data_IF_957580765980
#
_entry.id   IF_957580765980
#
_cell.length_a   1.000
_cell.length_b   1.000
_cell.length_c   1.000
_cell.angle_alpha   90.00
_cell.angle_beta   90.00
_cell.angle_gamma   90.00
#
_symmetry.space_group_name_H-M   'P 1'
#
loop_
_entity.id
_entity.type
_entity.pdbx_description
1 polymer ?
#
# COMPACT_ATOMS: atom_id res chain seq x y z
N UNK A 1 25.80 -35.46 -22.39
CA UNK A 1 25.19 -34.99 -21.83
C UNK A 1 24.54 -33.76 -21.47
N UNK A 2 23.47 -32.82 -22.27
CA UNK A 2 23.16 -31.76 -21.64
C UNK A 2 22.66 -31.65 -20.23
N UNK A 3 23.45 -31.29 -18.93
CA UNK A 3 22.48 -31.39 -17.84
C UNK A 3 20.98 -30.11 -17.92
N UNK A 4 19.69 -30.92 -18.13
CA UNK A 4 18.57 -30.29 -18.35
C UNK A 4 18.22 -30.03 -16.85
N UNK A 5 18.72 -28.55 -16.23
CA UNK A 5 18.48 -28.07 -14.85
C UNK A 5 16.73 -28.07 -15.11
N UNK A 6 16.47 -28.71 -14.54
CA UNK A 6 14.65 -28.53 -14.25
C UNK A 6 14.52 -27.16 -13.68
N UNK A 7 13.99 -26.08 -13.94
CA UNK A 7 13.42 -24.96 -12.78
C UNK A 7 12.47 -25.23 -12.67
N UNK A 8 12.46 -26.04 -11.25
CA UNK A 8 11.43 -26.10 -10.28
C UNK A 8 10.75 -25.14 -9.74
N UNK A 9 9.47 -24.65 -10.36
CA UNK A 9 8.29 -23.43 -10.36
C UNK A 9 8.31 -23.23 -8.35
N UNK A 10 9.49 -23.36 -7.84
CA UNK A 10 9.75 -23.41 -6.49
C UNK A 10 8.90 -22.01 -5.98
N UNK A 11 7.48 -22.29 -5.19
CA UNK A 11 7.08 -21.31 -4.87
C UNK A 11 7.48 -20.51 -3.63
N UNK A 12 7.06 -19.58 -3.60
CA UNK A 12 7.34 -18.05 -2.27
C UNK A 12 6.81 -18.64 -0.98
N UNK A 13 7.30 -19.21 -0.27
CA UNK A 13 6.76 -19.41 0.65
C UNK A 13 7.13 -18.30 2.10
N UNK A 14 6.35 -17.71 2.54
CA UNK A 14 6.46 -16.82 3.75
C UNK A 14 5.86 -17.20 4.97
N UNK A 15 6.52 -17.60 6.57
CA UNK A 15 6.12 -17.90 7.34
C UNK A 15 5.43 -16.33 8.14
N UNK A 16 4.28 -16.33 8.02
CA UNK A 16 3.24 -15.38 8.65
C UNK A 16 2.91 -15.78 10.27
N UNK A 17 2.32 -14.67 11.09
CA UNK A 17 1.16 -15.30 12.25
C UNK A 17 -0.50 -14.89 11.81
N UNK A 18 -1.23 -16.23 11.88
CA UNK A 18 -2.46 -16.27 11.90
C UNK A 18 -3.09 -15.63 13.33
N UNK A 19 -3.51 -14.85 13.40
CA UNK A 19 -3.84 -14.31 14.87
C UNK A 19 -5.25 -14.59 15.32
N UNK A 20 -6.38 -15.29 14.19
CA UNK A 20 -7.64 -15.55 14.34
C UNK A 20 -7.74 -17.10 15.07
N UNK A 21 -9.01 -17.11 15.27
CA UNK A 21 -9.24 -18.40 16.37
C UNK A 21 -10.19 -19.58 15.36
N UNK A 22 -9.92 -19.53 13.81
CA UNK A 22 -10.43 -20.83 12.71
C UNK A 22 -9.30 -21.80 12.79
N UNK A 23 -10.13 -22.54 11.96
CA UNK A 23 -9.51 -24.00 11.54
C UNK A 23 -8.97 -23.47 10.19
N UNK A 24 -7.74 -23.03 9.39
CA UNK A 24 -7.64 -23.15 8.07
C UNK A 24 -7.50 -24.32 7.19
N UNK A 25 -7.95 -24.09 6.07
CA UNK A 25 -7.41 -25.04 5.10
C UNK A 25 -6.34 -24.86 4.20
N UNK A 26 -5.88 -25.84 3.54
CA UNK A 26 -5.09 -25.57 2.09
C UNK A 26 -6.04 -24.57 1.15
N UNK A 27 -5.15 -23.65 0.97
CA UNK A 27 -5.76 -22.64 -0.10
C UNK A 27 -6.93 -21.19 0.33
N UNK A 28 -6.84 -21.55 1.39
CA UNK A 28 -7.61 -20.13 2.04
C UNK A 28 -6.76 -19.14 1.81
N UNK A 29 -7.78 -17.91 1.98
CA UNK A 29 -7.14 -16.38 1.76
C UNK A 29 -6.64 -15.89 2.87
N UNK A 30 -5.36 -15.25 2.72
CA UNK A 30 -5.10 -14.45 4.20
C UNK A 30 -4.92 -12.74 3.95
N UNK A 31 -5.19 -12.17 4.69
CA UNK A 31 -4.92 -10.71 4.24
C UNK A 31 -3.34 -10.25 5.48
N UNK A 32 -2.95 -9.16 5.09
CA UNK A 32 -2.32 -8.83 7.10
C UNK A 32 -2.96 -7.60 7.30
N UNK A 33 -3.02 -7.86 8.87
CA UNK A 33 -3.43 -6.94 9.52
C UNK A 33 -3.13 -5.55 9.53
N UNK A 34 -3.05 -4.57 8.95
CA UNK A 34 -2.20 -3.43 9.09
C UNK A 34 -3.53 -2.41 10.09
N UNK A 35 -4.45 -2.81 10.68
CA UNK A 35 -5.37 -1.58 11.82
C UNK A 35 -4.07 -2.32 12.75
N UNK A 36 -3.19 -3.41 13.21
CA UNK A 36 -2.99 -3.55 14.42
C UNK A 36 -2.00 -2.84 15.02
N UNK A 37 -1.92 -2.89 16.37
CA UNK A 37 -0.97 -2.09 17.49
C UNK A 37 -1.12 -0.33 17.34
N UNK A 38 -0.49 -0.06 18.46
CA UNK A 38 -0.11 1.26 18.35
C UNK A 38 1.11 1.71 17.55
N UNK A 39 1.50 3.20 17.12
CA UNK A 39 2.28 3.23 16.26
C UNK A 39 3.97 2.73 16.71
N UNK A 40 4.37 2.57 17.69
CA UNK A 40 5.66 1.72 18.64
C UNK A 40 5.68 0.22 18.34
N UNK A 41 4.67 -0.61 18.48
CA UNK A 41 4.33 -2.12 18.45
C UNK A 41 4.08 -2.55 17.12
N UNK A 42 3.11 -1.62 16.09
CA UNK A 42 2.51 -2.01 14.82
C UNK A 42 3.70 -2.42 13.75
N UNK A 43 4.83 -1.42 13.84
CA UNK A 43 5.73 -1.44 12.18
C UNK A 43 6.01 -3.11 12.59
N UNK A 44 6.64 -3.57 12.89
CA UNK A 44 7.56 -5.04 12.95
C UNK A 44 6.01 -6.08 12.73
N UNK A 45 4.94 -6.11 13.64
CA UNK A 45 3.97 -7.09 13.67
C UNK A 45 3.05 -6.86 12.73
N UNK A 46 2.54 -5.82 12.06
CA UNK A 46 2.42 -5.69 10.98
C UNK A 46 2.91 -6.57 9.51
N UNK A 47 4.22 -6.33 9.99
CA UNK A 47 5.01 -7.44 8.52
C UNK A 47 4.30 -8.70 8.57
N UNK A 48 4.08 -9.68 9.46
CA UNK A 48 3.88 -10.66 9.66
C UNK A 48 2.63 -11.45 9.66
N UNK A 49 1.80 -10.03 10.65
CA UNK A 49 0.51 -11.01 11.31
C UNK A 49 -0.78 -10.73 10.03
N UNK A 50 -1.31 -11.74 9.92
CA UNK A 50 -2.48 -12.24 8.91
C UNK A 50 -3.40 -12.38 9.54
N UNK A 51 -4.58 -11.92 9.08
CA UNK A 51 -6.28 -12.46 9.47
C UNK A 51 -6.77 -12.71 8.38
N UNK A 52 -8.34 -13.24 8.65
CA UNK A 52 -9.20 -13.35 7.37
C UNK A 52 -9.29 -12.08 6.94
N UNK A 53 -10.34 -12.40 5.17
CA UNK A 53 -10.32 -10.87 4.82
C UNK A 53 -11.23 -10.64 5.25
N UNK A 54 -11.49 -9.03 5.69
CA UNK A 54 -12.13 -7.90 5.86
C UNK A 54 -12.02 -6.76 5.23
N UNK A 55 -13.07 -5.87 5.34
CA UNK A 55 -13.26 -4.60 4.22
C UNK A 55 -12.25 -3.86 4.73
N UNK A 56 -11.44 -3.70 5.85
CA UNK A 56 -10.00 -2.76 6.07
C UNK A 56 -8.96 -3.67 5.81
N UNK A 57 -9.01 -4.46 5.53
CA UNK A 57 -7.25 -5.28 5.05
C UNK A 57 -7.77 -5.83 3.69
N UNK A 58 -8.94 -6.00 2.69
CA UNK A 58 -8.75 -6.43 1.33
C UNK A 58 -8.04 -6.54 0.42
N UNK A 59 -7.49 -4.95 0.46
CA UNK A 59 -6.22 -4.35 -0.54
C UNK A 59 -4.93 -5.02 -0.09
N UNK A 60 -4.60 -5.46 1.16
CA UNK A 60 -3.30 -6.29 1.87
C UNK A 60 -3.09 -7.63 1.60
N UNK A 61 -3.46 -8.78 0.18
CA UNK A 61 -3.13 -9.96 0.35
C UNK A 61 -1.94 -10.34 0.95
N UNK A 62 -1.86 -11.19 1.72
CA UNK A 62 -0.86 -12.16 2.15
C UNK A 62 0.10 -13.15 1.32
N UNK A 63 -1.42 -14.04 0.81
CA UNK A 63 -1.00 -15.28 0.59
C UNK A 63 -2.16 -15.98 0.55
N UNK A 64 -1.80 -17.41 -0.29
CA UNK A 64 -2.77 -18.52 0.16
C UNK A 64 -2.37 -19.30 1.14
N UNK A 65 -2.83 -19.98 2.04
CA UNK A 65 -2.35 -21.04 3.14
C UNK A 65 -2.12 -22.46 2.37
N UNK A 66 -0.54 -22.63 2.52
CA UNK A 66 0.00 -23.67 1.82
C UNK A 66 -0.18 -25.58 2.32
N UNK A 67 -0.41 -26.07 1.18
CA UNK A 67 -0.99 -26.96 1.48
C UNK A 67 -0.74 -27.95 2.73
N UNK A 68 0.61 -28.15 3.06
CA UNK A 68 1.32 -28.72 4.41
C UNK A 68 0.52 -28.05 5.62
N UNK A 69 -0.04 -26.78 5.68
CA UNK A 69 -0.81 -26.04 6.54
C UNK A 69 -2.25 -26.87 6.97
N UNK A 70 -3.13 -27.33 6.15
CA UNK A 70 -3.74 -27.95 6.21
C UNK A 70 -4.12 -28.33 7.66
N UNK A 71 -5.95 -28.05 8.09
CA UNK A 71 -6.02 -28.47 8.93
C UNK A 71 -5.43 -27.73 10.74
N UNK A 72 -4.84 -26.67 10.51
CA UNK A 72 -4.07 -26.02 11.93
C UNK A 72 -5.02 -24.60 12.33
N UNK A 73 -5.40 -24.87 13.65
CA UNK A 73 -6.30 -23.88 13.90
C UNK A 73 -5.54 -22.95 14.75
N UNK A 74 -5.90 -21.45 14.80
CA UNK A 74 -5.18 -20.52 14.87
C UNK A 74 -5.64 -20.42 16.68
N UNK A 75 -4.86 -19.27 17.36
CA UNK A 75 -3.84 -18.59 16.58
C UNK A 75 -2.20 -19.41 16.77
N UNK A 76 -1.72 -18.75 15.61
CA UNK A 76 -0.82 -19.96 14.87
C UNK A 76 0.32 -19.41 13.87
N UNK A 77 1.26 -19.80 13.93
CA UNK A 77 2.18 -19.23 12.90
C UNK A 77 1.92 -20.42 11.73
N UNK A 78 1.86 -19.92 10.52
CA UNK A 78 1.48 -20.97 9.57
C UNK A 78 2.50 -20.53 7.98
N UNK A 79 2.52 -21.24 7.33
CA UNK A 79 2.81 -20.92 5.62
C UNK A 79 2.00 -20.42 4.69
N UNK A 80 2.23 -19.70 4.27
CA UNK A 80 1.81 -19.19 2.64
C UNK A 80 2.40 -18.89 1.92
N UNK A 81 2.11 -19.03 0.79
CA UNK A 81 2.32 -18.76 -0.49
C UNK A 81 1.85 -17.35 -1.13
N UNK A 82 2.59 -16.90 -1.37
CA UNK A 82 2.97 -15.16 -1.79
C UNK A 82 2.70 -15.15 -3.28
N UNK A 83 1.86 -13.63 -3.30
CA UNK A 83 1.68 -13.71 -5.17
C UNK A 83 3.35 -12.89 -5.46
N UNK A 84 4.02 -13.50 -5.46
CA UNK A 84 5.49 -13.00 -5.79
C UNK A 84 5.83 -12.61 -7.17
N UNK A 85 5.77 -13.52 -7.94
CA UNK A 85 5.57 -13.42 -9.43
C UNK A 85 4.47 -14.04 -10.37
N UNK A 86 4.11 -13.38 -11.10
CA UNK A 86 2.77 -14.20 -11.99
C UNK A 86 3.26 -15.46 -12.60
N UNK A 87 2.80 -16.35 -12.64
CA UNK A 87 2.98 -17.67 -13.16
C UNK A 87 2.84 -19.00 -13.03
N UNK A 88 2.54 -18.65 -11.55
CA UNK A 88 2.84 -19.71 -10.23
C UNK A 88 1.31 -20.28 -9.96
N UNK A 89 1.11 -21.62 -10.27
CA UNK A 89 -0.18 -22.18 -9.90
C UNK A 89 0.31 -22.77 -8.73
N UNK A 90 -0.80 -22.19 -7.73
CA UNK A 90 -1.29 -22.88 -6.48
C UNK A 90 -2.83 -23.29 -6.24
N UNK A 91 -3.13 -23.81 -4.94
CA UNK A 91 -3.97 -24.27 -4.79
C UNK A 91 -5.51 -23.10 -4.61
N UNK A 92 -6.02 -22.81 -4.61
CA UNK A 92 -7.16 -21.70 -4.20
C UNK A 92 -8.69 -22.24 -3.84
N UNK A 93 -9.14 -21.67 -2.51
CA UNK A 93 -10.34 -22.22 -2.29
C UNK A 93 -11.53 -20.99 -2.60
N UNK A 94 -11.95 -21.57 -3.07
CA UNK A 94 -12.96 -21.18 -4.24
C UNK A 94 -14.48 -21.64 -3.98
N UNK A 95 -16.12 -20.84 -4.05
CA UNK A 95 -17.14 -20.80 -3.95
C UNK A 95 -17.58 -20.29 -5.64
N UNK A 96 -16.94 -19.96 -6.26
CA UNK A 96 -16.96 -19.47 -7.27
C UNK A 96 -16.87 -20.83 -8.49
N UNK A 97 -17.93 -20.83 -9.45
CA UNK A 97 -17.36 -22.06 -10.73
C UNK A 97 -16.57 -21.37 -11.46
N UNK A 98 -15.61 -22.02 -11.67
CA UNK A 98 -14.42 -21.78 -12.63
C UNK A 98 -13.93 -22.41 -14.08
N UNK A 99 -13.71 -21.56 -15.14
CA UNK A 99 -13.75 -21.76 -16.14
C UNK A 99 -11.78 -21.73 -16.66
N UNK A 100 -11.21 -22.67 -17.09
CA UNK A 100 -9.80 -22.33 -17.04
C UNK A 100 -9.48 -21.67 -18.33
N UNK A 101 -8.96 -20.30 -17.36
CA UNK A 101 -7.68 -19.18 -18.08
C UNK A 101 -9.32 -18.05 -18.33
N UNK A 102 -10.33 -17.64 -17.54
CA UNK A 102 -11.25 -16.90 -18.10
C UNK A 102 -11.81 -16.67 -16.64
N UNK A 103 -11.99 -17.57 -15.35
CA UNK A 103 -12.77 -17.25 -14.21
C UNK A 103 -11.62 -16.14 -13.50
N UNK A 104 -11.58 -15.16 -12.92
CA UNK A 104 -10.68 -14.38 -12.14
C UNK A 104 -11.14 -14.61 -11.08
N UNK A 105 -10.15 -14.72 -9.97
CA UNK A 105 -10.70 -15.07 -8.52
C UNK A 105 -10.25 -13.98 -7.72
N UNK A 106 -11.15 -13.25 -6.88
CA UNK A 106 -10.83 -11.93 -6.10
C UNK A 106 -11.19 -12.72 -4.29
N UNK A 107 -10.48 -11.90 -3.43
CA UNK A 107 -10.92 -12.10 -2.59
C UNK A 107 -12.11 -11.15 -2.07
N UNK A 108 -13.09 -11.83 -0.80
CA UNK A 108 -14.17 -11.85 -0.43
C UNK A 108 -14.42 -11.25 1.87
N UNK A 109 -14.63 -10.33 1.59
CA UNK A 109 -14.56 -9.86 2.81
C UNK A 109 -15.38 -10.45 3.84
N UNK A 110 -14.82 -10.80 5.12
CA UNK A 110 -15.58 -11.98 5.62
C UNK A 110 -15.63 -13.54 4.95
N UNK A 111 -15.04 -13.92 4.03
CA UNK A 111 -14.33 -15.25 3.74
C UNK A 111 -13.15 -15.75 3.85
N UNK A 112 -12.43 -16.73 3.90
CA UNK A 112 -11.61 -17.30 3.59
C UNK A 112 -11.84 -18.02 2.01
N UNK A 113 -12.52 -17.79 1.24
CA UNK A 113 -12.82 -18.60 0.12
C UNK A 113 -12.41 -17.35 -0.99
N UNK A 114 -11.88 -17.12 -2.37
CA UNK A 114 -11.86 -16.47 -2.80
C UNK A 114 -13.99 -16.43 -4.02
N UNK A 115 -13.96 -15.55 -4.44
CA UNK A 115 -15.36 -14.82 -5.21
C UNK A 115 -14.79 -14.58 -6.47
N UNK A 116 -15.90 -13.96 -7.03
CA UNK A 116 -15.49 -13.01 -8.77
C UNK A 116 -14.52 -11.63 -8.14
N UNK A 117 -13.73 -11.63 -8.60
CA UNK A 117 -13.00 -10.21 -8.64
C UNK A 117 -13.93 -9.82 -9.33
N UNK A 118 -13.83 -8.17 -8.65
CA UNK A 118 -14.06 -6.83 -8.88
C UNK A 118 -14.15 -5.79 -8.35
N UNK A 119 -14.30 -4.68 -8.17
CA UNK A 119 -13.60 -3.38 -8.25
C UNK A 119 -13.58 -3.43 -6.51
N UNK A 120 -14.96 -4.07 -5.62
CA UNK A 120 -14.11 -3.95 -4.45
C UNK A 120 -13.81 -5.47 -4.26
N UNK A 121 -13.45 -6.30 -4.94
CA UNK A 121 -12.48 -7.56 -4.44
C UNK A 121 -11.38 -7.76 -5.08
N UNK A 122 -10.34 -6.96 -4.82
CA UNK A 122 -9.14 -7.34 -5.57
C UNK A 122 -8.86 -8.58 -6.12
N UNK A 123 -8.56 -8.62 -7.50
CA UNK A 123 -8.22 -9.79 -8.17
C UNK A 123 -6.78 -10.59 -7.86
N UNK A 124 -6.53 -11.48 -7.31
CA UNK A 124 -5.39 -12.15 -6.56
C UNK A 124 -5.16 -13.80 -7.87
N UNK A 125 -6.31 -13.80 -8.26
CA UNK A 125 -5.62 -15.16 -8.93
C UNK A 125 -6.73 -15.61 -10.65
N UNK A 126 -5.84 -16.21 -11.59
CA UNK A 126 -6.67 -16.23 -12.76
C UNK A 126 -6.87 -17.95 -12.65
N UNK A 127 -8.37 -18.41 -12.54
CA UNK A 127 -8.70 -19.94 -12.78
C UNK A 127 -7.86 -20.46 -13.55
N UNK A 128 -7.05 -21.66 -13.65
CA UNK A 128 -6.37 -22.66 -14.48
C UNK A 128 -6.81 -23.92 -14.65
N UNK A 129 -8.38 -24.36 -14.25
CA UNK A 129 -9.22 -24.92 -14.16
C UNK A 129 -10.25 -24.82 -13.87
N UNK A 130 -11.28 -25.81 -15.38
CA UNK A 130 -12.95 -25.88 -14.89
C UNK A 130 -13.44 -26.78 -13.80
N UNK A 131 -14.20 -25.83 -12.62
CA UNK A 131 -14.84 -27.29 -12.11
C UNK A 131 -16.00 -25.92 -11.34
N UNK A 132 -16.79 -27.05 -11.32
CA UNK A 132 -18.14 -26.50 -10.13
C UNK A 132 -17.25 -26.47 -8.69
N UNK A 133 -17.57 -24.76 -8.54
CA UNK A 133 -17.38 -24.67 -7.21
C UNK A 133 -18.22 -23.95 -6.30
N UNK A 134 -19.88 -24.87 -6.56
CA UNK A 134 -21.07 -24.36 -5.73
C UNK A 134 -21.00 -24.63 -4.62
N UNK A 135 -20.09 -25.90 -4.05
CA UNK A 135 -20.24 -26.33 -2.59
C UNK A 135 -19.18 -26.09 -2.12
N UNK A 136 -18.19 -24.90 -2.47
CA UNK A 136 -16.55 -24.85 -2.23
C UNK A 136 -15.74 -25.72 -2.49
N UNK A 137 -14.73 -25.87 -2.76
CA UNK A 137 -13.17 -26.22 -3.35
C UNK A 137 -12.65 -25.53 -3.77
N UNK A 138 -10.81 -26.74 -3.96
CA UNK A 138 -9.81 -26.19 -4.04
C UNK A 138 -9.91 -26.07 -5.36
N UNK A 139 -9.74 -24.88 -6.52
CA UNK A 139 -8.84 -24.90 -7.95
C UNK A 139 -7.55 -25.01 -7.98
N UNK A 140 -6.73 -25.36 -8.99
CA UNK A 140 -5.33 -24.66 -9.59
C UNK A 140 -6.17 -23.17 -9.74
N UNK A 141 -5.17 -21.93 -9.61
CA UNK A 141 -4.67 -21.01 -10.13
C UNK A 141 -3.97 -20.08 -10.19
N UNK A 142 -3.18 -19.44 -11.39
CA UNK A 142 -2.25 -18.84 -11.43
C UNK A 142 -2.72 -17.37 -10.13
N UNK A 143 -1.58 -17.45 -9.19
CA UNK A 143 -1.71 -16.09 -8.53
C UNK A 143 -1.97 -15.05 -9.54
N UNK A 144 -2.39 -13.96 -9.54
CA UNK A 144 -1.94 -12.87 -10.01
C UNK A 144 -1.12 -12.08 -9.19
N UNK A 145 0.35 -11.61 -9.51
CA UNK A 145 0.89 -10.67 -8.98
C UNK A 145 0.56 -9.77 -8.15
N UNK A 146 0.48 -9.25 -6.78
CA UNK A 146 0.02 -8.24 -5.63
C UNK A 146 -0.18 -7.21 -7.17
N UNK A 147 -1.29 -6.63 -7.36
CA UNK A 147 -1.57 -5.84 -8.65
C UNK A 147 0.05 -4.47 -8.38
N UNK A 148 0.55 -4.40 -8.99
CA UNK A 148 1.72 -3.47 -9.15
C UNK A 148 1.35 -1.90 -8.38
N UNK A 149 0.91 -1.63 -7.29
CA UNK A 149 0.89 -0.37 -6.88
C UNK A 149 0.72 0.20 -8.15
N UNK A 150 -0.36 0.51 -9.19
CA UNK A 150 -0.47 1.42 -10.20
C UNK A 150 -0.63 2.65 -9.17
N UNK A 151 1.00 3.35 -8.92
CA UNK A 151 1.26 4.60 -8.42
C UNK A 151 0.18 5.40 -10.01
N UNK A 152 -1.02 5.84 -9.23
CA UNK A 152 -1.89 6.71 -9.90
C UNK A 152 -0.74 7.59 -10.56
N UNK A 153 -0.46 7.95 -12.12
CA UNK A 153 0.35 9.05 -12.49
C UNK A 153 -0.49 10.06 -12.12
N UNK A 154 0.65 10.62 -11.25
CA UNK A 154 -0.09 11.50 -10.43
C UNK A 154 -0.91 12.38 -10.69
N UNK A 155 -2.40 12.05 -10.89
CA UNK A 155 -3.38 12.86 -11.44
C UNK A 155 -3.01 14.17 -12.50
N UNK A 156 -3.02 14.23 -13.42
CA UNK A 156 -2.46 15.29 -14.32
C UNK A 156 -2.68 16.75 -13.26
N UNK A 157 -1.67 16.79 -12.33
CA UNK A 157 -1.98 18.30 -11.74
C UNK A 157 -2.60 19.16 -13.00
N UNK A 158 -3.04 19.35 -12.88
CA UNK A 158 -3.74 20.78 -13.61
C UNK A 158 -3.08 21.86 -12.68
N UNK A 159 -2.01 22.45 -12.98
CA UNK A 159 -1.16 23.51 -12.07
C UNK A 159 -1.92 24.11 -12.31
N UNK A 160 -3.12 24.51 -11.56
CA UNK A 160 -3.88 26.10 -11.35
C UNK A 160 -2.48 26.80 -10.77
N UNK A 161 -1.68 27.31 -11.56
CA UNK A 161 -1.01 28.30 -11.65
C UNK A 161 -1.97 29.20 -11.13
N UNK A 162 -1.77 29.72 -9.76
CA UNK A 162 -2.57 30.65 -9.03
C UNK A 162 -1.37 31.67 -9.60
N UNK A 163 -1.39 32.67 -10.66
CA UNK A 163 -0.46 33.72 -10.91
C UNK A 163 -0.74 34.81 -9.43
N UNK A 164 0.07 34.26 -8.37
CA UNK A 164 0.25 35.83 -7.36
C UNK A 164 0.70 36.86 -8.11
N UNK A 165 0.22 37.82 -8.68
CA UNK A 165 0.58 38.63 -8.91
C UNK A 165 1.50 39.57 -7.76
N UNK A 166 2.51 39.40 -7.48
CA UNK A 166 3.25 40.38 -6.32
C UNK A 166 4.12 41.01 -6.95
N UNK A 167 4.04 42.37 -6.37
CA UNK A 167 4.94 42.99 -8.12
C UNK A 167 6.74 43.21 -7.24
N UNK A 168 7.18 42.11 -6.93
CA UNK A 168 8.48 42.13 -6.36
C UNK A 168 8.96 40.55 -6.88
N UNK A 169 9.76 40.59 -8.41
CA UNK A 169 10.71 39.69 -8.74
C UNK A 169 10.25 37.81 -8.37
N UNK A 170 10.56 37.24 -9.28
CA UNK A 170 10.44 35.88 -9.53
C UNK A 170 11.58 35.06 -8.74
N UNK A 171 11.10 34.24 -7.64
CA UNK A 171 11.84 33.06 -6.95
C UNK A 171 11.14 31.80 -8.14
N UNK A 172 11.71 31.23 -8.42
CA UNK A 172 12.04 30.43 -9.21
C UNK A 172 12.52 29.38 -8.44
N UNK A 173 11.76 28.59 -7.41
CA UNK A 173 12.14 26.92 -6.65
C UNK A 173 11.34 25.93 -7.25
N UNK A 174 12.55 25.36 -7.96
CA UNK A 174 12.39 23.91 -8.39
C UNK A 174 12.79 22.80 -7.01
N UNK A 175 11.12 22.44 -6.60
CA UNK A 175 11.44 21.57 -5.50
C UNK A 175 12.26 20.01 -6.46
N UNK A 176 13.16 19.27 -6.35
CA UNK A 176 13.32 18.39 -6.71
C UNK A 176 13.08 17.35 -5.67
N UNK A 177 11.98 16.28 -5.37
CA UNK A 177 11.53 15.72 -4.43
C UNK A 177 12.70 14.86 -4.10
N UNK A 178 13.27 14.44 -3.03
CA UNK A 178 13.84 13.73 -2.66
C UNK A 178 13.24 13.37 -0.83
N UNK A 179 12.48 12.64 -1.02
CA UNK A 179 13.15 11.67 0.70
C UNK A 179 12.81 11.82 2.11
N UNK A 180 12.83 13.12 2.40
CA UNK A 180 12.12 13.07 4.21
C UNK A 180 10.81 14.04 4.05
N UNK A 181 10.19 13.46 5.07
CA UNK A 181 9.08 13.50 5.77
C UNK A 181 8.74 15.45 5.81
N UNK A 182 8.17 16.06 4.57
CA UNK A 182 7.91 17.40 4.81
C UNK A 182 6.64 17.42 5.63
N UNK A 183 6.93 17.92 6.94
CA UNK A 183 6.01 18.98 7.52
C UNK A 183 5.61 20.33 6.35
N UNK A 184 4.26 19.85 5.50
CA UNK A 184 4.07 21.69 4.93
C UNK A 184 3.53 22.59 6.06
N UNK A 185 3.17 22.33 7.22
CA UNK A 185 2.52 23.02 8.44
C UNK A 185 4.08 23.76 8.71
N UNK A 186 5.30 23.27 9.14
CA UNK A 186 6.18 23.59 10.31
C UNK A 186 7.07 24.57 8.86
N UNK A 187 7.15 24.57 7.54
CA UNK A 187 7.94 25.21 6.57
C UNK A 187 7.01 26.41 6.33
N UNK A 188 5.86 26.50 6.00
CA UNK A 188 4.53 27.51 6.02
C UNK A 188 5.02 28.37 7.20
N UNK A 189 4.78 27.59 8.47
CA UNK A 189 5.05 28.78 9.97
C UNK A 189 6.37 29.53 9.77
N UNK A 190 7.47 29.08 9.26
CA UNK A 190 8.99 29.29 9.25
C UNK A 190 8.74 30.52 8.53
N UNK A 191 8.12 30.35 7.01
CA UNK A 191 8.47 31.78 6.43
C UNK A 191 7.30 32.39 6.61
N UNK A 192 6.38 32.52 7.16
CA UNK A 192 5.21 33.02 8.00
C UNK A 192 6.20 34.23 8.69
N UNK A 193 6.61 33.46 9.52
CA UNK A 193 7.00 34.22 10.92
C UNK A 193 8.84 34.60 10.29
N UNK A 194 9.08 34.33 9.06
CA UNK A 194 10.35 35.29 8.82
C UNK A 194 10.27 36.16 8.00
N UNK A 195 8.86 36.38 7.49
CA UNK A 195 7.80 37.42 6.57
C UNK A 195 7.92 38.71 7.44
N UNK A 196 7.02 38.17 8.68
CA UNK A 196 6.83 38.90 9.74
C UNK A 196 7.77 39.44 10.32
N UNK A 197 8.55 38.75 10.54
CA UNK A 197 10.01 39.67 10.99
C UNK A 197 10.53 40.64 10.15
N UNK A 198 11.29 40.52 8.71
CA UNK A 198 11.90 40.84 7.64
C UNK A 198 10.92 42.55 7.94
N UNK A 199 9.45 42.24 7.58
CA UNK A 199 8.46 43.66 7.82
C UNK A 199 8.60 44.80 9.09
N UNK A 200 8.48 43.87 10.44
CA UNK A 200 8.83 44.19 11.28
C UNK A 200 10.37 45.17 11.09
N UNK A 201 10.99 44.62 10.97
CA UNK A 201 12.97 45.13 10.93
C UNK A 201 13.03 46.65 9.62
N UNK A 202 11.56 46.15 8.63
CA UNK A 202 11.44 47.56 7.62
C UNK A 202 11.36 48.37 8.17
N UNK A 203 9.84 48.30 8.94
CA UNK A 203 9.55 49.28 9.48
C UNK A 203 10.28 50.11 11.29
N UNK A 204 10.89 49.37 11.26
CA UNK A 204 11.87 50.00 12.51
C UNK A 204 12.95 50.43 11.83
N UNK A 205 13.88 50.28 10.50
CA UNK A 205 14.77 51.14 9.69
C UNK A 205 14.18 52.18 9.56
N UNK A 206 12.97 52.34 9.25
CA UNK A 206 11.98 53.43 8.10
C UNK A 206 11.89 54.27 9.21
N UNK A 207 11.55 54.12 10.59
CA UNK A 207 10.98 55.07 11.78
C UNK A 207 12.80 55.14 12.24
N UNK A 208 13.90 54.48 12.36
CA UNK A 208 15.24 55.19 12.73
C UNK A 208 15.49 56.26 11.32
N UNK A 209 15.47 55.83 10.20
CA UNK A 209 15.71 57.00 9.38
C UNK A 209 15.00 58.61 9.51
N UNK A 210 13.87 57.97 9.83
CA UNK A 210 12.65 59.42 9.97
C UNK A 210 12.88 60.21 10.89
N UNK A 211 13.80 59.15 12.43
CA UNK A 211 13.62 59.90 13.29
C UNK A 211 15.54 60.40 13.33
N UNK A 212 16.59 60.09 12.54
CA UNK A 212 17.72 60.47 12.38
C UNK A 212 17.65 62.05 11.06
N UNK A 213 16.75 61.62 10.10
CA UNK A 213 16.31 63.10 9.63
C UNK A 213 15.98 63.84 10.49
N UNK A 214 14.92 63.66 11.06
CA UNK A 214 14.55 64.87 12.47
C UNK A 214 15.43 65.35 13.27
N UNK A 215 16.80 64.88 13.53
CA UNK A 215 17.68 65.04 14.43
C UNK A 215 18.52 66.02 13.53
N UNK A 216 18.37 65.39 12.11
CA UNK A 216 19.82 66.45 11.02
C UNK A 216 21.50 65.45 11.25
N UNK A 217 20.91 64.26 11.57
CA UNK A 217 22.31 63.79 11.23
C UNK A 217 22.50 63.26 10.32
N UNK A 218 21.01 62.59 9.64
CA UNK A 218 21.62 62.16 7.81
C UNK A 218 20.73 63.53 7.63
N UNK A 219 21.20 63.93 5.91
CA UNK A 219 21.00 64.65 5.52
C UNK A 219 19.71 64.32 4.26
#
# INVERSE_FOLDING_TARGET
MTNVTYNSEDLTHRKVYYAGEDTLKAGYCLCYDRSFGQANEAAPARAYRVVKPAEGNIRYFAGVVADDQDGRTGPCWVTVVEPALPGRLVKVFTNQNCTLGVTRLGLVAGSYAAGAAGASSPAIALAMQTLDCSAGAAVMAQLEGAPALTVKPAAAVTQTQVQLTHDYGYADFVVDDVGEIFYPSLLNNNFREITVQLMRIHADIAAIITSLRNANILA
#
